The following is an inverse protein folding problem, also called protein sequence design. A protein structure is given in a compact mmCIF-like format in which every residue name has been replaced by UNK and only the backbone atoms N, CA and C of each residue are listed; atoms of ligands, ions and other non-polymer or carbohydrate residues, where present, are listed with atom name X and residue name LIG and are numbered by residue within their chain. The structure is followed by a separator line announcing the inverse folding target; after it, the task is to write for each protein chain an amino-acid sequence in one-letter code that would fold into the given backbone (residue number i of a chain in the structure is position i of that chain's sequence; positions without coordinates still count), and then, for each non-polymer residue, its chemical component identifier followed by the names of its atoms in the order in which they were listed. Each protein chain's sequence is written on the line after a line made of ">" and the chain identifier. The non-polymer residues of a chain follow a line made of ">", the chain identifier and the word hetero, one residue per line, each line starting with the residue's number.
data_IF_653940322734
#
_entry.id   IF_653940322734
#
_cell.length_a   1.000
_cell.length_b   1.000
_cell.length_c   1.000
_cell.angle_alpha   90.00
_cell.angle_beta   90.00
_cell.angle_gamma   90.00
#
_symmetry.space_group_name_H-M   'P 1'
#
loop_
_entity.id
_entity.type
_entity.pdbx_description
1 polymer ?
#
# COMPACT_ATOMS: atom_id res chain seq x y z
N UNK A 1 -25.85 4.07 20.49
CA UNK A 1 -24.97 3.07 20.91
C UNK A 1 -24.74 1.91 21.91
N UNK A 2 -24.96 2.07 23.05
CA UNK A 2 -24.91 1.91 24.38
C UNK A 2 -25.82 0.72 24.41
N UNK A 3 -26.58 0.69 23.57
CA UNK A 3 -28.03 -0.43 23.35
C UNK A 3 -27.69 -1.55 22.38
N UNK A 4 -26.76 -1.45 21.42
CA UNK A 4 -26.21 -2.92 20.92
C UNK A 4 -25.13 -3.54 21.43
N UNK A 5 -24.44 -2.99 22.15
CA UNK A 5 -23.83 -3.58 23.23
C UNK A 5 -24.29 -4.98 24.03
N UNK A 6 -25.04 -3.98 24.94
CA UNK A 6 -25.81 -4.89 25.75
C UNK A 6 -26.75 -6.08 25.06
N UNK A 7 -27.16 -5.75 23.79
CA UNK A 7 -28.19 -6.99 23.18
C UNK A 7 -27.14 -8.05 22.40
N UNK A 8 -26.00 -7.60 22.36
CA UNK A 8 -24.73 -8.73 21.41
C UNK A 8 -24.17 -9.47 22.90
N UNK A 9 -24.11 -8.70 23.47
CA UNK A 9 -23.55 -9.26 25.16
C UNK A 9 -24.59 -10.44 25.71
N UNK A 10 -25.87 -9.85 25.80
CA UNK A 10 -26.97 -10.76 26.03
C UNK A 10 -27.02 -11.62 25.09
N UNK A 11 -27.08 -11.98 24.11
CA UNK A 11 -27.50 -12.78 23.26
C UNK A 11 -26.25 -13.79 23.38
N UNK A 12 -24.89 -13.38 23.23
CA UNK A 12 -23.91 -14.20 23.66
C UNK A 12 -23.93 -14.91 25.33
N UNK A 13 -23.97 -14.25 26.01
CA UNK A 13 -24.33 -14.50 27.25
C UNK A 13 -25.47 -15.61 27.91
N UNK A 14 -26.84 -15.50 26.67
CA UNK A 14 -27.76 -16.53 26.79
C UNK A 14 -27.11 -17.86 26.13
N UNK A 15 -26.33 -17.93 25.24
CA UNK A 15 -25.86 -18.81 24.38
C UNK A 15 -25.11 -19.68 25.16
N UNK A 16 -24.20 -19.25 26.77
CA UNK A 16 -23.02 -19.60 27.12
C UNK A 16 -21.59 -19.99 26.38
N UNK A 17 -21.55 -19.07 24.84
CA UNK A 17 -20.27 -19.47 24.57
C UNK A 17 -18.52 -19.15 25.01
N UNK A 18 -17.90 -19.70 25.07
CA UNK A 18 -16.63 -19.48 25.50
C UNK A 18 -16.15 -18.63 24.57
N UNK A 19 -15.26 -17.80 25.86
CA UNK A 19 -14.51 -16.78 25.09
C UNK A 19 -13.64 -16.55 23.92
N UNK A 20 -12.89 -17.68 23.40
CA UNK A 20 -12.27 -18.13 22.64
C UNK A 20 -13.29 -18.16 21.12
N UNK A 21 -14.15 -18.68 21.71
CA UNK A 21 -15.24 -18.75 20.12
C UNK A 21 -15.58 -17.10 19.72
N UNK A 22 -16.17 -16.19 20.59
CA UNK A 22 -16.78 -15.08 20.45
C UNK A 22 -15.73 -14.40 19.99
N UNK A 23 -14.20 -14.56 20.51
CA UNK A 23 -12.83 -13.72 19.94
C UNK A 23 -12.82 -14.34 18.49
N UNK A 24 -12.61 -15.38 18.19
CA UNK A 24 -12.40 -16.35 16.63
C UNK A 24 -13.59 -15.68 16.01
N UNK A 25 -14.63 -15.64 16.33
CA UNK A 25 -15.86 -14.85 15.47
C UNK A 25 -15.99 -13.99 14.97
N UNK A 26 -15.31 -12.91 16.06
CA UNK A 26 -14.65 -11.53 15.98
C UNK A 26 -13.81 -11.71 15.35
N UNK A 27 -12.59 -11.98 15.28
CA UNK A 27 -11.75 -11.74 14.04
C UNK A 27 -12.67 -11.99 12.79
N UNK A 28 -13.04 -13.18 12.37
CA UNK A 28 -13.69 -13.42 11.22
C UNK A 28 -14.53 -12.56 10.90
N UNK A 29 -15.76 -12.29 11.43
CA UNK A 29 -15.94 -10.46 11.31
C UNK A 29 -15.23 -9.34 10.89
N UNK A 30 -14.02 -9.21 11.43
CA UNK A 30 -13.13 -8.41 11.22
C UNK A 30 -12.35 -8.75 9.95
N UNK A 31 -11.82 -9.39 9.43
CA UNK A 31 -11.59 -10.02 8.27
C UNK A 31 -12.11 -9.74 7.01
N UNK A 32 -13.50 -10.73 7.59
CA UNK A 32 -14.16 -10.16 5.95
C UNK A 32 -14.69 -8.49 5.70
N UNK A 33 -14.81 -7.48 6.56
CA UNK A 33 -15.01 -6.49 6.96
C UNK A 33 -13.82 -5.86 6.18
N UNK A 34 -12.73 -6.08 6.63
CA UNK A 34 -11.38 -5.29 6.61
C UNK A 34 -11.25 -6.12 4.95
N UNK A 35 -11.24 -6.99 4.34
CA UNK A 35 -11.28 -7.99 3.32
C UNK A 35 -12.20 -7.23 2.15
N UNK A 36 -13.54 -6.93 2.04
CA UNK A 36 -14.03 -6.22 1.84
C UNK A 36 -14.16 -4.64 1.92
N UNK A 37 -13.41 -4.04 2.15
CA UNK A 37 -13.35 -2.73 1.93
C UNK A 37 -12.04 -2.60 1.31
N UNK A 38 -10.80 -3.61 1.54
CA UNK A 38 -9.54 -3.75 0.41
C UNK A 38 -9.63 -3.98 -0.98
N UNK A 39 -10.94 -4.79 -1.04
CA UNK A 39 -11.56 -5.05 -2.56
C UNK A 39 -11.75 -3.99 -2.99
N UNK A 40 -13.20 -3.12 -2.34
CA UNK A 40 -13.38 -2.07 -2.68
C UNK A 40 -12.60 -0.93 -2.94
N UNK A 41 -11.39 -1.05 -2.10
CA UNK A 41 -10.61 0.27 -2.56
C UNK A 41 -9.50 -0.23 -3.91
N UNK A 42 -9.07 -1.46 -3.77
CA UNK A 42 -8.56 -1.38 -4.92
C UNK A 42 -9.30 -1.37 -6.27
N UNK A 43 -10.34 -1.94 -6.40
CA UNK A 43 -11.28 -2.09 -7.63
C UNK A 43 -11.39 -0.29 -7.46
N UNK A 44 -11.59 0.41 -6.73
CA UNK A 44 -12.11 1.85 -6.85
C UNK A 44 -11.09 2.53 -7.71
N UNK A 45 -9.38 2.29 -7.36
CA UNK A 45 -8.19 2.81 -7.35
C UNK A 45 -8.37 2.75 -8.97
N UNK A 46 -8.55 0.60 -9.52
CA UNK A 46 -8.23 0.40 -10.56
C UNK A 46 -9.65 0.88 -11.65
N UNK A 47 -10.60 0.94 -11.53
CA UNK A 47 -11.41 1.65 -12.17
C UNK A 47 -11.30 3.26 -12.68
N UNK A 48 -11.21 4.14 -11.57
CA UNK A 48 -10.61 5.33 -11.79
C UNK A 48 -9.43 5.33 -12.98
N UNK A 49 -8.18 4.35 -12.60
CA UNK A 49 -7.30 4.36 -13.64
C UNK A 49 -7.95 3.61 -14.89
N UNK A 50 -8.63 2.95 -15.42
CA UNK A 50 -8.83 2.75 -17.07
C UNK A 50 -9.85 3.65 -17.01
N UNK A 51 -11.10 3.95 -16.53
CA UNK A 51 -11.20 5.07 -17.57
C UNK A 51 -10.58 6.33 -17.54
N UNK A 52 -9.88 6.94 -17.21
CA UNK A 52 -8.56 8.13 -17.10
C UNK A 52 -8.23 7.97 -18.42
N UNK A 53 -7.66 6.13 -18.12
CA UNK A 53 -6.02 6.27 -19.33
C UNK A 53 -6.21 5.35 -20.21
N UNK A 54 -7.38 4.06 -20.28
CA UNK A 54 -7.66 3.09 -21.09
C UNK A 54 -8.88 3.62 -21.62
N UNK A 55 -9.98 3.91 -21.66
CA UNK A 55 -11.19 4.67 -22.00
C UNK A 55 -10.94 6.24 -22.18
N UNK A 56 -10.53 6.70 -21.33
CA UNK A 56 -9.89 7.89 -21.90
C UNK A 56 -9.16 8.15 -23.39
N UNK A 57 -8.39 7.66 -23.12
CA UNK A 57 -7.46 7.16 -24.82
C UNK A 57 -8.61 7.64 -25.83
N UNK A 58 -9.91 7.47 -25.57
CA UNK A 58 -10.85 6.91 -26.71
C UNK A 58 -11.35 8.60 -27.30
N UNK A 59 -11.13 9.66 -25.96
CA UNK A 59 -11.76 10.81 -26.14
C UNK A 59 -10.42 11.92 -26.33
N UNK A 60 -9.36 11.21 -25.79
CA UNK A 60 -8.05 12.05 -26.21
C UNK A 60 -7.15 12.06 -27.81
N UNK A 61 -7.97 11.22 -28.79
CA UNK A 61 -7.84 10.56 -29.78
C UNK A 61 -7.41 11.60 -30.62
N UNK A 62 -5.91 11.78 -31.24
CA UNK A 62 -4.84 13.04 -31.58
C UNK A 62 -4.27 13.82 -30.39
N UNK A 63 -4.76 14.05 -29.19
CA UNK A 63 -4.08 14.65 -28.21
C UNK A 63 -3.48 13.49 -27.11
N UNK A 64 -2.99 12.73 -27.41
CA UNK A 64 -2.16 11.87 -26.53
C UNK A 64 -1.43 12.80 -25.05
N UNK A 65 -1.08 14.04 -25.29
CA UNK A 65 -0.07 14.97 -24.59
C UNK A 65 -1.67 15.49 -23.33
N UNK A 66 -2.46 15.40 -23.66
CA UNK A 66 -3.51 15.39 -22.29
C UNK A 66 -3.05 14.39 -21.25
N UNK A 67 -2.94 13.67 -21.75
CA UNK A 67 -2.66 12.28 -20.01
C UNK A 67 -1.78 13.11 -19.43
N UNK A 68 -0.95 14.25 -19.46
CA UNK A 68 -0.33 14.70 -18.64
C UNK A 68 -0.31 15.92 -17.39
N UNK A 69 -1.98 16.15 -17.57
CA UNK A 69 -2.67 16.72 -17.22
C UNK A 69 -3.36 15.70 -15.84
N UNK A 70 -3.73 14.38 -16.15
CA UNK A 70 -4.51 13.98 -15.35
C UNK A 70 -3.82 13.66 -14.09
N UNK A 71 -2.87 13.80 -13.48
CA UNK A 71 -2.07 13.31 -12.02
C UNK A 71 -1.49 14.51 -11.44
N UNK A 72 -1.38 15.86 -12.46
CA UNK A 72 -1.93 16.98 -12.05
C UNK A 72 -2.93 17.44 -11.80
N UNK A 73 -4.33 17.07 -12.30
CA UNK A 73 -5.90 17.32 -11.49
C UNK A 73 -6.24 16.24 -10.23
N UNK A 74 -5.44 15.34 -10.18
CA UNK A 74 -5.62 14.55 -9.19
C UNK A 74 -4.89 15.10 -7.92
N UNK A 75 -3.69 15.53 -8.14
CA UNK A 75 -3.02 16.21 -7.12
C UNK A 75 -3.72 17.55 -6.58
N UNK A 76 -4.22 18.41 -7.62
CA UNK A 76 -4.97 19.58 -7.24
C UNK A 76 -6.71 19.39 -6.07
N UNK A 77 -6.73 18.16 -6.75
CA UNK A 77 -8.08 17.51 -5.61
C UNK A 77 -7.57 17.14 -4.57
N UNK A 78 -6.60 16.89 -4.52
CA UNK A 78 -5.99 16.11 -3.31
C UNK A 78 -5.89 17.77 -2.06
N UNK A 79 -4.89 18.17 -2.85
CA UNK A 79 -4.52 19.64 -1.89
C UNK A 79 -5.50 20.50 -1.77
N UNK A 80 -7.21 20.60 -2.59
CA UNK A 80 -8.45 20.95 -1.95
C UNK A 80 -8.83 20.13 -0.67
N UNK A 81 -8.99 18.35 -0.62
CA UNK A 81 -9.36 17.42 -0.11
C UNK A 81 -8.38 18.21 1.58
N UNK A 82 -6.96 18.19 1.21
CA UNK A 82 -6.23 18.76 2.47
C UNK A 82 -6.62 19.89 3.43
N UNK A 83 -6.69 20.57 2.12
CA UNK A 83 -7.56 22.60 2.76
C UNK A 83 -8.50 22.74 3.37
N UNK A 84 -9.72 21.37 3.27
CA UNK A 84 -11.01 21.30 4.00
C UNK A 84 -10.35 20.45 5.14
N UNK A 85 -9.78 19.13 5.32
CA UNK A 85 -9.75 18.76 6.33
C UNK A 85 -8.38 18.60 6.86
N UNK A 86 -7.68 19.92 6.90
CA UNK A 86 -6.08 19.53 7.61
C UNK A 86 -5.71 18.90 8.87
N UNK A 87 -6.89 18.96 9.70
CA UNK A 87 -6.31 17.32 10.58
C UNK A 87 -6.49 16.22 10.89
N UNK A 88 -7.16 15.89 9.83
CA UNK A 88 -7.87 14.57 9.38
C UNK A 88 -6.59 14.08 8.48
N UNK A 89 -5.79 15.03 6.91
CA UNK A 89 -5.18 14.53 6.19
C UNK A 89 -3.76 14.16 7.04
N UNK A 90 -3.59 14.96 7.82
CA UNK A 90 -2.04 14.80 9.14
C UNK A 90 -1.76 13.16 9.52
N UNK A 91 -3.43 12.26 9.20
CA UNK A 91 -3.02 10.88 9.82
C UNK A 91 -3.15 9.85 8.58
N UNK A 92 -1.81 10.00 8.35
CA UNK A 92 -1.48 8.90 6.80
C UNK A 92 -0.48 7.77 7.42
N UNK A 93 -0.98 7.13 6.64
CA UNK A 93 -0.32 5.56 6.33
C UNK A 93 -0.27 4.83 7.61
N UNK A 94 1.04 3.87 7.61
CA UNK A 94 1.13 2.86 8.20
C UNK A 94 1.30 3.23 9.57
N UNK A 95 2.35 4.62 9.71
CA UNK A 95 2.66 4.73 10.97
C UNK A 95 1.57 5.57 11.63
N UNK A 96 0.56 6.01 11.43
CA UNK A 96 -0.90 6.54 12.00
C UNK A 96 -1.51 5.37 12.26
N UNK A 97 -1.63 3.85 12.00
CA UNK A 97 -1.46 2.52 12.68
C UNK A 97 -1.09 2.10 13.84
N UNK A 98 0.49 2.25 13.57
CA UNK A 98 1.27 2.00 14.45
C UNK A 98 0.92 2.64 15.74
N UNK A 99 0.87 3.94 16.05
CA UNK A 99 0.39 5.21 16.53
C UNK A 99 -0.68 4.69 17.47
N UNK A 100 -1.93 4.47 16.84
CA UNK A 100 -3.06 4.18 17.19
C UNK A 100 -3.29 2.85 17.88
N UNK A 101 -2.51 1.77 17.75
CA UNK A 101 -2.27 0.52 18.11
C UNK A 101 -0.87 0.72 19.58
N UNK A 102 -0.14 1.56 19.69
CA UNK A 102 0.64 1.73 21.02
C UNK A 102 0.13 3.00 21.49
N UNK A 103 -0.61 3.95 21.37
CA UNK A 103 -0.47 4.85 22.04
C UNK A 103 -2.28 5.25 22.25
N UNK A 104 -3.07 4.82 21.49
CA UNK A 104 -4.55 5.06 21.54
C UNK A 104 -5.53 3.97 22.02
N UNK A 105 -4.86 2.64 22.09
CA UNK A 105 -5.70 1.64 22.46
C UNK A 105 -6.18 0.96 21.37
N UNK A 106 -5.94 1.40 19.98
CA UNK A 106 -6.12 0.93 18.68
C UNK A 106 -6.97 1.65 18.23
N UNK A 107 -7.60 2.72 18.96
CA UNK A 107 -8.87 3.63 18.25
C UNK A 107 -7.71 4.66 17.14
N UNK A 108 -9.05 4.19 15.98
CA UNK A 108 -8.98 4.96 14.86
C UNK A 108 -10.22 5.76 14.36
N UNK A 109 -10.21 6.95 14.22
CA UNK A 109 -11.62 7.63 14.27
C UNK A 109 -11.65 7.33 12.63
N UNK A 110 -13.22 6.83 12.20
CA UNK A 110 -14.26 6.38 10.80
C UNK A 110 -13.96 7.42 9.76
N UNK A 111 -13.99 8.69 10.23
CA UNK A 111 -13.71 9.64 9.29
C UNK A 111 -12.29 9.58 8.69
N UNK A 112 -11.22 9.33 9.34
CA UNK A 112 -9.81 9.39 8.96
C UNK A 112 -9.45 8.21 8.25
N UNK A 113 -10.66 7.20 8.69
CA UNK A 113 -10.50 5.67 7.84
C UNK A 113 -11.06 6.26 6.69
N UNK A 114 -12.50 6.59 6.06
CA UNK A 114 -12.83 6.98 5.04
C UNK A 114 -12.63 8.02 4.26
N UNK A 115 -11.87 8.89 4.79
CA UNK A 115 -10.93 10.46 4.15
C UNK A 115 -9.40 9.48 3.73
N UNK A 116 -8.58 8.43 3.76
CA UNK A 116 -8.10 8.15 3.49
C UNK A 116 -8.38 6.66 2.80
N UNK A 117 -9.44 5.90 2.74
CA UNK A 117 -9.84 5.62 1.65
C UNK A 117 -9.86 6.35 0.29
N UNK A 118 -10.88 7.84 0.16
CA UNK A 118 -10.94 8.48 -0.73
C UNK A 118 -9.44 9.03 -1.59
N UNK A 119 -8.88 9.74 -0.55
CA UNK A 119 -7.94 10.47 -1.11
C UNK A 119 -7.01 9.77 -2.12
N UNK A 120 -6.35 8.40 -1.29
CA UNK A 120 -5.24 7.81 -2.08
C UNK A 120 -5.74 6.83 -3.42
N UNK A 121 -7.65 6.71 -3.48
CA UNK A 121 -8.23 6.19 -4.64
C UNK A 121 -7.82 7.28 -6.07
N UNK A 122 -8.10 8.79 -5.26
CA UNK A 122 -7.93 9.77 -6.24
C UNK A 122 -6.35 10.00 -6.71
N UNK A 123 -5.54 9.57 -5.62
CA UNK A 123 -4.10 9.57 -5.86
C UNK A 123 -3.64 8.88 -7.02
N UNK A 124 -3.79 7.39 -7.08
CA UNK A 124 -3.54 6.13 -7.37
C UNK A 124 -3.97 6.48 -8.78
N UNK A 125 -5.61 6.24 -8.44
CA UNK A 125 -5.93 6.26 -10.20
C UNK A 125 -6.24 7.84 -10.98
N UNK A 126 -5.43 8.59 -10.82
CA UNK A 126 -5.07 9.36 -11.67
C UNK A 126 -3.29 9.26 -12.05
N UNK A 127 -3.03 8.19 -11.69
CA UNK A 127 -1.63 8.11 -11.91
C UNK A 127 -0.62 8.41 -11.39
N UNK A 128 -0.93 8.61 -10.03
CA UNK A 128 -0.05 9.20 -8.67
C UNK A 128 0.93 7.61 -8.88
N UNK A 129 2.57 8.22 -8.46
CA UNK A 129 3.08 6.73 -8.60
C UNK A 129 3.70 6.54 -7.26
N UNK A 130 2.14 6.06 -6.52
CA UNK A 130 2.79 5.59 -4.82
C UNK A 130 1.82 4.78 -5.03
N UNK A 131 2.08 3.60 -3.62
CA UNK A 131 1.36 2.34 -3.51
C UNK A 131 0.13 2.31 -2.88
N UNK A 132 -0.76 1.14 -3.08
CA UNK A 132 -2.06 1.23 -2.47
C UNK A 132 -1.74 0.41 -0.94
N UNK A 133 -0.96 0.21 -0.26
CA UNK A 133 -0.60 -0.83 0.97
C UNK A 133 -0.96 -0.14 1.88
N UNK A 134 -0.21 1.16 2.20
CA UNK A 134 0.10 2.22 3.60
C UNK A 134 -1.43 2.51 3.84
N UNK A 135 -2.44 2.79 2.56
CA UNK A 135 -4.03 3.27 3.19
C UNK A 135 -4.76 2.10 3.12
N UNK A 136 -4.28 0.83 2.44
CA UNK A 136 -5.26 0.29 2.89
C UNK A 136 -5.01 -0.77 4.50
N UNK A 137 -3.76 -0.80 4.73
CA UNK A 137 -3.37 -1.17 6.45
C UNK A 137 -4.15 -0.22 7.06
N UNK A 138 -4.42 1.10 6.58
CA UNK A 138 -5.13 2.48 7.32
C UNK A 138 -6.59 2.01 7.47
N UNK A 139 -7.23 1.64 6.19
CA UNK A 139 -8.42 1.32 6.23
C UNK A 139 -8.66 0.30 6.53
N UNK A 140 -7.84 -0.91 6.33
CA UNK A 140 -8.73 -2.08 7.06
C UNK A 140 -7.92 -2.15 8.87
N UNK A 141 -6.83 -1.11 9.30
CA UNK A 141 -7.10 -0.98 10.78
C UNK A 141 -8.13 0.14 11.45
N UNK A 142 -8.15 0.77 10.71
CA UNK A 142 -9.93 1.61 10.74
C UNK A 142 -11.08 0.64 10.97
N UNK A 143 -11.54 0.01 10.26
CA UNK A 143 -12.53 -0.77 10.43
C UNK A 143 -12.59 -1.89 11.53
N UNK A 144 -11.16 -2.59 11.80
CA UNK A 144 -10.94 -3.75 12.76
C UNK A 144 -10.77 -2.40 14.40
N UNK A 145 -10.32 -1.26 14.39
CA UNK A 145 -11.06 -0.34 15.04
C UNK A 145 -12.50 -0.07 15.53
N UNK A 146 -13.36 0.39 14.45
CA UNK A 146 -14.43 0.89 14.36
C UNK A 146 -15.50 -0.31 14.77
N UNK A 147 -15.24 -1.89 14.26
CA UNK A 147 -15.65 -2.93 14.48
C UNK A 147 -15.60 -3.39 16.55
N UNK A 148 -14.29 -3.20 16.51
CA UNK A 148 -13.92 -3.36 18.21
C UNK A 148 -14.80 -2.51 19.39
N UNK A 149 -14.94 -1.04 18.56
CA UNK A 149 -15.68 -0.30 19.59
C UNK A 149 -17.23 -0.24 19.29
N UNK A 150 -17.60 -0.87 18.02
CA UNK A 150 -19.21 -1.24 17.95
C UNK A 150 -19.71 -1.96 18.92
N UNK A 151 -18.62 -2.90 19.26
CA UNK A 151 -18.75 -3.87 19.75
C UNK A 151 -18.73 -4.52 21.37
N UNK A 152 -18.37 -2.91 21.72
CA UNK A 152 -17.51 -2.39 23.20
C UNK A 152 -16.61 -3.70 23.71
N UNK A 153 -15.68 -3.69 22.68
CA UNK A 153 -14.30 -4.71 23.56
C UNK A 153 -13.94 -4.03 24.33
N UNK A 154 -12.87 -4.24 24.88
CA UNK A 154 -11.27 -3.59 25.67
C UNK A 154 -10.67 -2.81 25.28
N UNK A 155 -10.08 -2.32 25.31
CA UNK A 155 -8.48 -0.88 24.64
C UNK A 155 -7.91 -2.34 24.11
N UNK A 156 -7.07 -3.34 25.03
CA UNK A 156 -6.76 -4.85 24.75
C UNK A 156 -7.28 -5.14 23.35
N UNK A 157 -8.22 -5.30 23.32
CA UNK A 157 -8.87 -6.17 22.19
C UNK A 157 -8.93 -5.59 20.95
N UNK A 158 -9.38 -4.04 21.27
CA UNK A 158 -9.66 -2.85 20.09
C UNK A 158 -8.19 -2.91 19.39
N UNK A 159 -6.88 -3.27 20.18
CA UNK A 159 -5.42 -2.80 19.52
C UNK A 159 -5.07 -4.11 19.01
N UNK A 160 -5.74 -5.68 19.23
CA UNK A 160 -5.31 -6.66 18.56
C UNK A 160 -6.52 -6.80 17.50
N UNK A 161 -7.54 -6.47 17.13
CA UNK A 161 -8.45 -6.50 16.19
C UNK A 161 -8.29 -5.22 14.89
N UNK A 162 -7.24 -4.19 15.69
CA UNK A 162 -6.77 -2.71 14.99
C UNK A 162 -5.59 -3.85 13.95
N UNK A 163 -4.86 -3.92 14.46
CA UNK A 163 -3.77 -5.08 13.95
C UNK A 163 -4.12 -6.04 13.02
N UNK A 164 -5.32 -6.90 13.72
CA UNK A 164 -5.39 -7.39 12.34
C UNK A 164 -6.67 -7.49 11.33
N UNK A 165 -7.57 -5.97 11.67
CA UNK A 165 -7.88 -5.50 10.20
C UNK A 165 -7.22 -4.64 9.18
N UNK A 166 -5.54 -4.24 9.70
CA UNK A 166 -4.41 -3.89 9.38
C UNK A 166 -4.16 -5.13 8.31
N UNK A 167 -3.48 -6.45 8.74
CA UNK A 167 -3.13 -7.30 8.20
C UNK A 167 -3.64 -8.00 6.85
N UNK A 168 -5.39 -8.02 7.78
CA UNK A 168 -6.23 -8.34 6.64
C UNK A 168 -6.17 -7.80 5.41
N UNK A 169 -6.16 -6.33 5.35
CA UNK A 169 -6.34 -6.03 4.27
C UNK A 169 -4.89 -5.96 3.50
N UNK A 170 -3.82 -5.84 3.89
CA UNK A 170 -2.91 -6.56 3.27
C UNK A 170 -2.98 -7.65 2.74
N UNK A 171 -3.33 -8.59 3.52
CA UNK A 171 -3.34 -10.26 2.65
C UNK A 171 -4.79 -10.21 1.61
N UNK A 172 -5.78 -9.34 1.64
CA UNK A 172 -6.58 -9.10 0.63
C UNK A 172 -5.89 -8.52 -0.82
N UNK A 173 -5.26 -7.49 -0.07
CA UNK A 173 -4.80 -7.14 -1.41
C UNK A 173 -4.04 -7.84 -2.01
N UNK A 174 -2.44 -8.91 -1.49
CA UNK A 174 -1.66 -9.12 -2.08
C UNK A 174 -2.00 -10.45 -2.43
N UNK A 175 -3.26 -11.26 -1.93
CA UNK A 175 -3.72 -12.88 -2.31
C UNK A 175 -2.45 -13.26 -1.02
N UNK A 176 -2.14 -13.17 0.49
CA UNK A 176 -1.20 -13.76 0.44
C UNK A 176 -1.57 -13.39 2.42
N UNK A 177 -1.56 -14.38 2.96
CA UNK A 177 -2.27 -14.28 4.12
C UNK A 177 -1.23 -14.71 5.28
N UNK A 178 -0.09 -15.06 4.82
CA UNK A 178 1.09 -15.31 5.79
C UNK A 178 1.79 -13.98 6.01
N UNK A 179 1.78 -12.69 4.67
CA UNK A 179 2.46 -11.67 4.52
C UNK A 179 1.35 -11.12 5.20
N UNK A 180 0.30 -10.83 5.53
CA UNK A 180 -0.71 -9.60 6.01
C UNK A 180 -0.14 -10.29 7.70
N UNK A 181 -0.82 -11.14 8.02
CA UNK A 181 -0.21 -12.15 9.55
C UNK A 181 1.05 -11.19 10.11
N UNK A 182 2.51 -11.50 9.19
CA UNK A 182 3.89 -11.06 9.62
C UNK A 182 3.65 -9.53 9.76
N UNK A 183 3.05 -8.64 8.86
CA UNK A 183 2.96 -7.41 8.78
C UNK A 183 1.81 -7.02 9.57
N UNK A 184 1.35 -7.37 10.00
CA UNK A 184 0.35 -7.21 11.49
C UNK A 184 1.36 -7.37 12.54
N UNK A 185 1.89 -8.14 12.78
CA UNK A 185 2.94 -8.92 13.66
C UNK A 185 4.35 -8.34 13.83
N UNK A 186 5.20 -8.07 12.92
CA UNK A 186 6.21 -7.28 12.98
C UNK A 186 6.24 -5.80 12.68
N UNK A 187 5.56 -5.25 11.70
CA UNK A 187 5.37 -3.79 11.74
C UNK A 187 4.25 -3.48 12.58
N UNK A 188 2.78 -3.61 12.74
CA UNK A 188 1.75 -3.03 13.55
C UNK A 188 2.19 -3.37 14.78
N UNK A 189 2.48 -4.24 15.43
CA UNK A 189 1.96 -4.49 16.76
C UNK A 189 3.76 -4.11 17.43
N UNK A 190 5.20 -4.25 16.41
CA UNK A 190 6.25 -4.22 17.01
C UNK A 190 7.07 -5.42 17.81
N UNK A 191 6.58 -6.14 17.09
CA UNK A 191 6.62 -7.98 17.83
C UNK A 191 6.40 -8.12 19.02
N UNK A 192 4.88 -7.53 19.30
CA UNK A 192 4.36 -7.56 20.77
C UNK A 192 3.21 -8.82 20.54
N UNK A 193 4.27 -10.30 20.74
CA UNK A 193 3.75 -11.07 20.49
C UNK A 193 3.12 -11.86 21.84
N UNK A 194 1.51 -12.32 21.54
CA UNK A 194 1.00 -13.10 22.55
C UNK A 194 0.11 -13.90 21.90
N UNK A 195 -0.12 -15.22 22.42
CA UNK A 195 -0.68 -16.64 21.60
C UNK A 195 -2.13 -16.24 21.45
N UNK A 196 -3.51 -15.22 21.55
CA UNK A 196 -4.78 -15.29 21.52
C UNK A 196 -4.47 -14.17 20.22
N UNK A 197 -3.51 -13.22 20.70
CA UNK A 197 -3.11 -11.94 19.32
C UNK A 197 -3.07 -13.21 18.27
N UNK A 198 -2.30 -13.77 17.60
CA UNK A 198 -1.59 -14.78 16.49
C UNK A 198 -2.73 -15.04 15.95
N UNK A 199 -3.57 -15.78 16.79
CA UNK A 199 -5.14 -16.26 16.55
C UNK A 199 -5.87 -15.74 15.70
N UNK A 200 -5.93 -14.07 16.34
CA UNK A 200 -6.92 -13.07 15.28
C UNK A 200 -6.37 -12.63 14.28
N UNK A 201 -5.01 -12.54 14.11
CA UNK A 201 -4.33 -12.31 13.08
C UNK A 201 -4.46 -13.32 11.82
N UNK A 202 -4.25 -14.67 12.08
CA UNK A 202 -4.63 -15.66 11.18
C UNK A 202 -5.87 -15.42 10.78
N UNK A 203 -6.63 -15.83 11.49
CA UNK A 203 -8.38 -16.06 10.94
C UNK A 203 -8.84 -14.45 10.53
N UNK A 204 -8.41 -13.47 11.02
CA UNK A 204 -8.94 -12.10 9.95
C UNK A 204 -8.17 -12.50 8.33
N UNK A 205 -6.72 -12.44 8.41
CA UNK A 205 -6.04 -12.53 7.14
C UNK A 205 -6.40 -13.40 6.39
N UNK A 206 -6.48 -14.74 7.11
CA UNK A 206 -7.50 -16.14 5.85
C UNK A 206 -8.38 -15.79 5.93
N UNK A 207 -9.18 -15.02 6.20
CA UNK A 207 -10.92 -14.98 5.72
C UNK A 207 -10.58 -13.72 4.68
N UNK A 208 -9.65 -12.29 5.03
CA UNK A 208 -9.87 -11.67 3.88
C UNK A 208 -9.48 -12.00 2.65
N UNK A 209 -8.74 -13.15 3.11
CA UNK A 209 -7.60 -13.58 1.40
C UNK A 209 -8.81 -14.08 0.58
N UNK A 210 -9.81 -15.28 1.38
CA UNK A 210 -10.85 -15.80 0.76
C UNK A 210 -11.65 -14.92 0.52
N UNK A 211 -12.18 -13.96 1.12
CA UNK A 211 -13.11 -13.09 -0.05
C UNK A 211 -12.20 -12.52 -1.07
N UNK A 212 -11.22 -12.11 -1.09
CA UNK A 212 -10.65 -11.48 -2.20
C UNK A 212 -10.18 -12.51 -3.16
N UNK A 213 -10.21 -14.05 -3.20
CA UNK A 213 -10.07 -14.61 -3.94
C UNK A 213 -11.41 -14.84 -4.67
N UNK A 214 -12.88 -14.73 -3.81
CA UNK A 214 -13.90 -15.03 -4.31
C UNK A 214 -14.40 -14.03 -5.18
N UNK A 215 -14.25 -12.73 -4.74
CA UNK A 215 -14.44 -11.54 -5.64
C UNK A 215 -13.72 -11.04 -6.82
N UNK A 216 -12.21 -11.01 -6.50
CA UNK A 216 -11.31 -11.04 -7.66
C UNK A 216 -10.76 -11.93 -8.36
N UNK A 217 -10.61 -13.31 -7.47
CA UNK A 217 -10.14 -13.92 -8.32
C UNK A 217 -8.68 -14.97 -7.34
N UNK A 218 -8.27 -15.98 -7.86
CA UNK A 218 -7.17 -16.14 -7.17
C UNK A 218 -5.54 -16.53 -7.99
N UNK A 219 -5.61 -15.31 -8.84
CA UNK A 219 -4.48 -15.46 -9.54
C UNK A 219 -3.42 -14.54 -8.53
N UNK A 220 -1.90 -14.64 -8.82
CA UNK A 220 -1.44 -14.46 -8.10
C UNK A 220 -0.42 -12.81 -9.18
N UNK A 221 -0.29 -11.87 -8.22
CA UNK A 221 -0.30 -10.75 -8.81
C UNK A 221 1.37 -10.35 -9.52
N UNK A 222 1.82 -11.96 -8.94
CA UNK A 222 3.39 -11.84 -9.38
C UNK A 222 3.65 -12.95 -10.30
N UNK A 223 4.11 -12.87 -11.19
CA UNK A 223 3.64 -14.10 -12.11
C UNK A 223 4.89 -14.23 -12.80
N UNK A 224 6.00 -15.03 -12.39
CA UNK A 224 7.44 -15.66 -13.03
C UNK A 224 7.74 -17.40 -12.97
N UNK A 225 8.27 -18.10 -13.91
CA UNK A 225 8.45 -19.31 -13.99
C UNK A 225 8.76 -19.69 -12.99
N UNK A 226 8.94 -21.00 -12.41
CA UNK A 226 9.40 -21.72 -11.52
C UNK A 226 10.97 -21.79 -12.17
N UNK A 227 11.94 -21.32 -11.51
CA UNK A 227 13.28 -21.86 -12.08
C UNK A 227 13.45 -22.64 -10.74
N UNK A 228 13.98 -23.65 -11.19
CA UNK A 228 14.75 -25.15 -10.49
C UNK A 228 16.37 -24.14 -9.56
N UNK A 229 16.40 -24.32 -7.88
CA UNK A 229 17.50 -24.09 -7.79
C UNK A 229 18.60 -24.41 -7.83
N UNK A 230 19.27 -24.42 -8.89
CA UNK A 230 20.22 -25.26 -9.39
C UNK A 230 21.61 -25.94 -8.84
N UNK A 231 22.10 -23.82 -8.00
CA UNK A 231 23.32 -24.76 -7.69
C UNK A 231 23.30 -23.44 -5.68
N UNK A 232 24.05 -24.27 -4.69
CA UNK A 232 23.80 -23.17 -3.28
C UNK A 232 25.19 -22.35 -3.31
N UNK A 233 26.18 -22.95 -4.32
CA UNK A 233 27.35 -21.49 -4.88
C UNK A 233 27.01 -20.74 -4.96
N UNK A 234 26.15 -20.05 -5.61
CA UNK A 234 25.64 -18.79 -5.94
C UNK A 234 24.74 -17.95 -4.72
N UNK A 235 24.42 -18.58 -3.94
CA UNK A 235 24.54 -17.77 -2.73
C UNK A 235 25.00 -16.73 -1.73
N UNK A 236 26.13 -16.32 -2.27
CA UNK A 236 26.98 -15.17 -2.02
C UNK A 236 26.62 -13.97 -2.58
N UNK A 237 26.27 -14.64 -4.18
CA UNK A 237 25.64 -13.06 -5.17
C UNK A 237 24.53 -12.92 -4.44
N UNK A 238 23.74 -13.44 -3.68
CA UNK A 238 22.50 -12.74 -3.39
C UNK A 238 22.57 -11.94 -2.38
N UNK A 239 23.82 -12.31 -1.47
CA UNK A 239 24.16 -11.51 -0.19
C UNK A 239 24.50 -10.36 -0.49
N UNK A 240 25.54 -10.32 -1.85
CA UNK A 240 26.11 -8.72 -2.25
C UNK A 240 24.77 -8.07 -2.48
N UNK A 241 23.73 -8.82 -3.14
CA UNK A 241 22.78 -7.91 -3.83
C UNK A 241 21.87 -7.54 -2.99
N UNK A 242 22.11 -8.18 -1.34
CA UNK A 242 21.18 -7.36 -0.67
C UNK A 242 21.93 -6.37 0.62
N UNK A 243 23.49 -6.27 -0.15
CA UNK A 243 23.89 -5.36 0.56
C UNK A 243 24.02 -3.97 -0.59
N UNK A 244 24.08 -4.15 -1.55
CA UNK A 244 23.33 -3.15 -2.73
C UNK A 244 22.71 -2.66 -2.63
N UNK A 245 20.92 -3.09 -1.82
CA UNK A 245 20.05 -2.84 -1.56
C UNK A 245 19.69 -2.31 -0.11
N UNK A 246 20.73 -2.43 0.20
CA UNK A 246 20.81 -1.52 1.62
C UNK A 246 21.25 -0.13 1.48
N UNK A 247 22.53 -0.14 0.54
CA UNK A 247 22.87 0.78 -0.04
C UNK A 247 22.07 1.65 -0.75
N UNK A 248 21.14 1.44 -1.52
CA UNK A 248 19.99 2.28 -2.35
C UNK A 248 18.90 2.60 -1.51
N UNK A 249 18.78 1.66 -0.81
CA UNK A 249 17.17 2.32 0.61
C UNK A 249 18.31 3.21 1.46
N UNK A 250 19.45 3.19 1.81
CA UNK A 250 19.85 4.51 2.90
C UNK A 250 20.25 5.51 1.42
N UNK A 251 20.34 5.63 0.15
CA UNK A 251 19.84 7.01 -0.42
C UNK A 251 18.59 6.83 -0.45
N UNK A 252 17.69 6.05 -0.65
CA UNK A 252 16.03 6.85 -1.01
C UNK A 252 15.89 7.33 0.17
N UNK A 253 16.14 6.54 1.17
CA UNK A 253 15.36 7.41 2.48
C UNK A 253 16.03 8.88 3.13
N UNK A 254 17.87 9.18 2.95
CA UNK A 254 17.80 10.24 2.78
C UNK A 254 17.07 11.43 1.48
N UNK A 255 17.32 10.52 0.25
CA UNK A 255 16.72 11.56 -0.60
C UNK A 255 15.08 12.10 -0.52
N UNK A 256 14.67 11.25 0.43
CA UNK A 256 13.32 11.08 1.23
C UNK A 256 13.07 12.36 1.97
N UNK A 257 14.00 12.29 3.05
CA UNK A 257 14.33 13.85 4.25
C UNK A 257 14.64 14.97 3.48
N UNK A 258 15.31 14.66 2.55
CA UNK A 258 15.90 15.96 1.85
C UNK A 258 14.70 16.62 1.26
N UNK A 259 13.93 15.60 0.49
CA UNK A 259 12.51 16.36 -0.34
C UNK A 259 11.38 16.76 1.16
N UNK A 260 11.57 16.00 2.02
CA UNK A 260 10.56 16.61 2.97
C UNK A 260 11.21 18.22 3.71
N UNK A 261 12.31 18.00 3.69
CA UNK A 261 12.58 19.24 4.65
C UNK A 261 12.33 20.22 3.32
N UNK A 262 13.19 20.12 1.79
CA UNK A 262 12.59 21.18 0.99
C UNK A 262 11.47 21.33 1.17
N UNK A 263 10.43 20.58 0.93
CA UNK A 263 8.84 21.10 1.00
C UNK A 263 8.14 21.96 2.29
N UNK A 264 8.54 21.42 3.34
CA UNK A 264 8.29 21.80 4.49
C UNK A 264 8.84 23.04 5.21
N UNK A 265 9.97 23.53 4.62
CA UNK A 265 10.63 24.68 5.14
C UNK A 265 11.08 25.51 4.52
N UNK A 266 10.86 25.23 2.85
CA UNK A 266 11.45 26.22 1.66
C UNK A 266 9.75 26.29 0.65
N UNK A 267 9.41 25.28 -0.20
CA UNK A 267 8.54 25.19 -1.18
C UNK A 267 7.26 25.70 -0.78
N UNK A 268 6.83 25.14 0.54
CA UNK A 268 5.29 25.06 1.54
C UNK A 268 5.23 26.71 1.67
N UNK A 269 6.06 26.83 2.08
CA UNK A 269 6.58 28.51 2.80
C UNK A 269 6.55 29.42 1.99
N UNK A 270 6.63 29.60 0.80
CA UNK A 270 7.05 30.16 -0.51
C UNK A 270 5.69 30.02 -1.84
N UNK A 271 5.29 28.74 -1.75
CA UNK A 271 4.27 28.68 -2.25
C UNK A 271 2.95 28.20 -2.31
N UNK A 272 1.83 28.14 -2.45
CA UNK A 272 0.45 27.72 -2.20
C UNK A 272 0.56 25.91 -2.36
N UNK A 273 -0.04 25.39 -1.31
CA UNK A 273 0.39 23.95 -1.64
C UNK A 273 -0.44 23.43 -2.38
N UNK A 274 -1.40 23.86 -3.24
CA UNK A 274 -2.39 23.45 -4.47
C UNK A 274 -1.05 23.45 -5.45
N UNK A 275 -0.42 24.29 -6.25
CA UNK A 275 0.28 24.76 -6.74
C UNK A 275 1.31 23.89 -6.65
N UNK A 276 1.99 24.07 -5.67
CA UNK A 276 3.32 22.96 -5.35
C UNK A 276 2.77 21.68 -5.92
N UNK A 277 1.78 21.35 -5.73
CA UNK A 277 0.95 19.55 -5.55
C UNK A 277 0.61 19.49 -7.04
N UNK A 278 0.38 20.56 -7.52
CA UNK A 278 -0.13 20.48 -8.97
C UNK A 278 1.29 20.61 -9.87
N UNK A 279 2.24 21.04 -9.80
CA UNK A 279 3.87 21.01 -10.58
C UNK A 279 4.09 19.72 -10.33
N UNK A 280 3.95 19.06 -9.26
CA UNK A 280 4.09 17.76 -9.07
C UNK A 280 3.73 16.76 -9.50
N UNK A 281 2.53 16.69 -10.19
CA UNK A 281 1.36 15.77 -10.79
C UNK A 281 1.78 16.45 -12.10
N UNK A 282 2.28 17.34 -12.84
CA UNK A 282 2.60 17.48 -14.13
C UNK A 282 3.51 17.09 -14.64
N UNK A 283 4.73 17.31 -13.25
CA UNK A 283 6.43 16.22 -13.73
C UNK A 283 6.21 14.50 -13.52
N UNK A 284 4.92 14.17 -12.37
CA UNK A 284 5.00 13.29 -12.88
C UNK A 284 4.10 11.98 -14.56
N UNK A 285 3.13 13.51 -14.51
CA UNK A 285 2.17 13.23 -16.03
C UNK A 285 3.15 13.18 -17.33
N UNK A 286 4.22 13.77 -17.38
CA UNK A 286 5.33 13.78 -17.78
C UNK A 286 5.88 13.10 -18.31
N UNK A 287 6.46 12.20 -17.15
CA UNK A 287 7.32 11.39 -17.20
C UNK A 287 6.45 10.27 -17.93
N UNK A 288 5.24 9.86 -17.28
CA UNK A 288 4.30 8.99 -18.01
C UNK A 288 4.33 8.85 -19.33
N UNK A 289 4.51 10.03 -19.94
CA UNK A 289 3.73 10.56 -20.84
C UNK A 289 5.23 9.76 -21.95
N UNK A 290 5.80 9.58 -21.48
CA UNK A 290 7.32 9.21 -22.29
C UNK A 290 7.33 7.98 -21.75
N UNK A 291 7.04 7.09 -20.34
CA UNK A 291 7.03 6.16 -19.73
C UNK A 291 6.12 5.64 -19.05
N UNK A 292 5.09 5.15 -19.60
CA UNK A 292 3.27 4.69 -18.99
C UNK A 292 3.79 3.91 -17.81
N UNK A 293 3.99 3.07 -17.38
CA UNK A 293 5.34 1.76 -16.33
C UNK A 293 4.96 3.09 -15.15
N UNK A 294 5.12 4.18 -15.45
CA UNK A 294 5.19 5.25 -14.06
C UNK A 294 4.20 5.47 -13.49
N UNK A 295 2.77 5.63 -14.28
CA UNK A 295 1.26 5.73 -13.62
C UNK A 295 1.45 4.95 -13.09
N UNK A 296 0.49 5.02 -11.73
CA UNK A 296 -0.20 4.13 -10.66
C UNK A 296 0.88 3.31 -9.90
N UNK A 297 0.09 2.48 -9.71
CA UNK A 297 0.63 1.32 -9.12
C UNK A 297 1.86 0.67 -9.43
N UNK A 298 2.12 0.29 -10.24
CA UNK A 298 3.02 -0.26 -11.41
C UNK A 298 3.28 -1.81 -11.36
N UNK A 299 2.36 -2.20 -10.53
CA UNK A 299 2.62 -3.87 -10.61
C UNK A 299 2.62 -4.89 -12.15
N UNK A 300 1.95 -3.80 -12.81
CA UNK A 300 2.57 -4.47 -14.19
C UNK A 300 3.55 -4.19 -14.98
N UNK A 301 4.12 -3.05 -14.62
CA UNK A 301 5.55 -2.92 -15.35
C UNK A 301 6.81 -3.85 -14.14
N UNK A 302 6.46 -4.44 -12.82
CA UNK A 302 7.29 -5.54 -12.32
C UNK A 302 7.14 -6.69 -12.98
N UNK A 303 5.88 -7.23 -13.30
CA UNK A 303 5.48 -8.24 -14.02
C UNK A 303 6.28 -8.59 -15.33
N UNK A 304 6.33 -7.15 -16.17
CA UNK A 304 6.98 -6.80 -17.17
C UNK A 304 8.80 -6.83 -17.21
N UNK A 305 9.27 -6.64 -16.05
CA UNK A 305 10.62 -6.96 -15.51
C UNK A 305 10.58 -8.05 -15.30
N UNK A 306 9.94 -9.08 -14.67
CA UNK A 306 10.57 -10.18 -14.27
C UNK A 306 9.98 -11.01 -15.45
N UNK A 307 9.66 -10.74 -16.55
CA UNK A 307 9.15 -11.62 -17.96
C UNK A 307 10.49 -11.34 -18.72
N UNK A 308 11.11 -10.23 -18.32
CA UNK A 308 12.23 -9.99 -19.66
C UNK A 308 11.81 -8.88 -20.86
N UNK A 309 10.50 -8.52 -20.45
CA UNK A 309 9.52 -7.89 -21.59
C UNK A 309 10.06 -6.20 -21.75
N UNK A 310 10.95 -5.52 -20.98
CA UNK A 310 11.11 -4.01 -20.82
C UNK A 310 12.96 -4.29 -21.05
N UNK A 311 13.59 -3.47 -22.17
CA UNK A 311 14.52 -3.47 -22.53
C UNK A 311 15.63 -2.58 -21.48
N UNK A 312 16.48 -3.26 -21.10
CA UNK A 312 17.33 -2.60 -19.46
C UNK A 312 17.30 -1.70 -19.48
N UNK A 313 17.28 -1.06 -20.61
CA UNK A 313 17.54 0.67 -20.24
C UNK A 313 16.47 1.44 -20.02
N UNK A 314 15.57 0.73 -20.58
CA UNK A 314 13.85 1.48 -19.89
C UNK A 314 13.89 1.05 -18.59
N UNK A 315 13.89 -0.30 -18.02
CA UNK A 315 13.99 -0.53 -16.73
C UNK A 315 15.19 0.27 -15.67
N UNK A 316 15.98 0.45 -16.31
CA UNK A 316 17.00 1.69 -15.31
C UNK A 316 17.06 3.21 -15.27
N UNK A 317 15.85 3.57 -16.29
CA UNK A 317 15.12 5.05 -16.40
C UNK A 317 14.01 4.89 -15.18
N UNK A 318 13.32 3.53 -15.34
CA UNK A 318 11.93 3.68 -14.65
C UNK A 318 12.50 3.74 -13.07
N UNK A 319 13.52 2.86 -12.60
CA UNK A 319 13.76 2.72 -11.29
C UNK A 319 14.30 4.32 -11.06
N UNK A 320 15.01 4.63 -11.75
CA UNK A 320 15.34 5.97 -11.34
C UNK A 320 14.35 7.08 -11.07
N UNK A 321 12.85 7.40 -12.29
CA UNK A 321 12.01 8.11 -12.17
C UNK A 321 11.49 7.36 -10.72
N UNK A 322 10.94 6.13 -10.79
CA UNK A 322 10.42 5.85 -9.41
C UNK A 322 10.87 6.55 -8.04
N UNK A 323 12.42 6.03 -8.07
CA UNK A 323 12.97 6.87 -7.35
C UNK A 323 13.05 8.39 -6.63
N UNK A 324 13.07 8.78 -7.64
CA UNK A 324 13.03 10.68 -7.51
C UNK A 324 11.47 10.95 -7.24
N UNK A 325 10.45 10.75 -8.32
CA UNK A 325 9.13 10.85 -8.17
C UNK A 325 8.31 10.39 -7.30
N UNK A 326 8.64 9.41 -6.44
CA UNK A 326 7.78 9.16 -5.26
C UNK A 326 7.93 9.65 -4.17
N UNK A 327 9.16 10.24 -3.59
CA UNK A 327 9.35 11.14 -2.36
C UNK A 327 8.57 12.29 -2.96
N UNK A 328 8.70 12.87 -4.09
CA UNK A 328 7.68 14.29 -4.41
C UNK A 328 6.67 14.14 -4.31
N UNK A 329 5.88 13.60 -4.78
CA UNK A 329 4.22 13.10 -4.36
C UNK A 329 4.12 12.81 -2.98
N UNK A 330 4.41 12.12 -2.32
CA UNK A 330 4.82 12.09 -0.95
C UNK A 330 4.83 13.54 -0.15
N UNK A 331 5.91 13.98 -0.26
CA UNK A 331 6.40 15.23 0.48
C UNK A 331 5.54 16.65 0.00
N UNK A 332 5.46 16.42 -1.20
CA UNK A 332 4.05 17.60 -1.63
C UNK A 332 2.89 17.73 -0.83
N UNK A 333 2.29 16.77 -0.68
CA UNK A 333 1.34 16.54 -0.11
C UNK A 333 0.28 15.09 -0.81
N UNK A 334 0.68 14.43 -1.43
CA UNK A 334 0.11 13.33 -2.37
C UNK A 334 -0.29 12.16 -1.07
N UNK A 335 -1.12 11.40 -1.59
CA UNK A 335 -1.64 10.19 -0.76
C UNK A 335 -1.46 8.91 -1.43
N UNK A 336 0.06 7.89 -0.59
CA UNK A 336 -0.06 6.86 -1.07
C UNK A 336 0.76 5.47 -0.14
N UNK A 337 1.26 4.77 -0.48
CA UNK A 337 2.48 3.93 0.00
C UNK A 337 3.59 3.87 -0.32
N UNK A 338 4.66 3.53 0.12
CA UNK A 338 6.11 3.72 -0.17
C UNK A 338 6.60 2.15 -0.43
N UNK A 339 5.62 0.93 -0.39
CA UNK A 339 5.59 -0.44 -0.51
C UNK A 339 5.67 -0.93 -1.77
N UNK A 340 4.11 -0.38 -2.82
CA UNK A 340 4.73 -0.82 -4.25
C UNK A 340 6.17 0.12 -4.79
N UNK A 341 6.12 1.10 -4.73
CA UNK A 341 7.32 1.67 -5.30
C UNK A 341 8.83 0.87 -4.92
N UNK A 342 8.78 1.00 -3.53
CA UNK A 342 10.15 -0.16 -2.95
C UNK A 342 10.21 -1.84 -3.75
N UNK A 343 9.01 -1.88 -4.14
CA UNK A 343 8.92 -3.71 -4.79
C UNK A 343 9.27 -2.88 -6.33
N UNK A 344 9.07 -2.04 -6.92
CA UNK A 344 9.09 -1.75 -8.05
C UNK A 344 10.78 -1.41 -8.20
N UNK A 345 11.40 -0.81 -7.36
CA UNK A 345 12.44 -0.20 -7.57
C UNK A 345 13.63 -1.43 -6.89
N UNK A 346 13.40 -2.46 -6.21
CA UNK A 346 13.16 -3.58 -5.71
C UNK A 346 13.78 -4.70 -7.01
N UNK A 347 12.50 -5.30 -7.88
CA UNK A 347 12.72 -5.79 -9.04
C UNK A 347 13.03 -5.64 -9.89
N UNK A 348 13.17 -4.04 -10.17
CA UNK A 348 13.85 -3.42 -11.35
C UNK A 348 15.32 -3.52 -11.06
N UNK A 349 15.83 -2.97 -10.02
CA UNK A 349 17.12 -3.04 -9.40
C UNK A 349 17.57 -4.57 -9.67
N UNK A 350 16.79 -5.60 -9.02
CA UNK A 350 17.00 -7.11 -9.24
C UNK A 350 17.61 -7.33 -10.53
N UNK A 351 16.57 -7.67 -11.57
CA UNK A 351 17.02 -7.61 -13.17
C UNK A 351 17.77 -7.02 -13.64
N UNK A 352 17.95 -6.16 -13.42
CA UNK A 352 19.42 -5.54 -14.04
C UNK A 352 20.93 -5.54 -13.34
N UNK A 353 20.74 -6.39 -12.04
CA UNK A 353 21.75 -7.05 -11.23
C UNK A 353 22.10 -8.13 -11.97
N UNK A 354 20.83 -8.97 -12.23
CA UNK A 354 21.03 -10.30 -12.72
C UNK A 354 21.39 -10.42 -14.06
N UNK A 355 21.15 -9.49 -15.03
CA UNK A 355 21.59 -9.04 -16.33
C UNK A 355 22.80 -8.94 -16.69
N UNK A 356 23.51 -7.85 -15.47
CA UNK A 356 24.53 -7.65 -15.52
C UNK A 356 25.76 -8.59 -14.81
N UNK A 357 25.30 -9.54 -14.08
CA UNK A 357 25.95 -10.62 -13.58
C UNK A 357 26.20 -11.78 -15.02
N UNK A 358 25.05 -11.71 -15.55
CA UNK A 358 24.91 -12.95 -16.61
C UNK A 358 25.80 -12.62 -17.64
N UNK A 359 26.20 -11.08 -18.23
CA UNK A 359 26.70 -10.80 -19.18
C UNK A 359 28.32 -10.70 -19.12
N UNK A 360 28.67 -9.73 -17.94
CA UNK A 360 29.69 -9.73 -17.59
C UNK A 360 30.55 -10.60 -16.77
N UNK A 361 30.19 -11.19 -16.20
CA UNK A 361 31.29 -12.55 -15.09
C UNK A 361 30.74 -13.84 -15.80
N UNK A 362 29.59 -14.12 -16.62
CA UNK A 362 28.81 -15.24 -17.24
C UNK A 362 28.32 -16.04 -15.87
N UNK A 363 27.75 -15.60 -15.22
CA UNK A 363 26.91 -16.33 -14.25
C UNK A 363 25.64 -16.81 -14.66
N UNK A 364 24.85 -17.60 -14.49
CA UNK A 364 23.79 -18.32 -14.83
C UNK A 364 22.41 -17.76 -13.51
N UNK A 365 22.40 -16.21 -13.50
CA UNK A 365 21.29 -16.17 -12.69
C UNK A 365 20.00 -15.82 -13.26
N UNK A 366 19.01 -15.96 -12.67
CA UNK A 366 17.99 -16.05 -13.56
C UNK A 366 17.58 -14.61 -13.43
N UNK A 367 17.28 -14.30 -14.68
CA UNK A 367 16.64 -12.61 -14.72
C UNK A 367 15.49 -12.56 -14.90
#
# INVERSE_FOLDING_TARGET
>A
MRNLFGKVETLFNKIKLPDYSVFSFFAIITGAAAGLAAVLFHDSIDLLNKTLFEDGNSFFKGKEWLVIFIPALGMLIQALMIWRFPKVSKKKGVAEVIKAVALRGGYINFRTTLFHFIAPVISIGTGGTVGPEGPAAQIGGGIGSKLGNIFGLSDSRVRIFTAAGAGAAISAIFNTPLGGIFFALEVVLLNDFQTPTFSALILASVTASAIARVLVGNESIFVFQHIPFNDYANLYIYAIFGILMGIISIAFIRYSEITEHLFSKKILKAVPQWIAMTLVGLAVGLAGYFYKEIFGIGYYAINEFLSGGIAWQIVLVLVILKFVLVPLVLYSGGFGGLFAPSLFIGGGAGYLFALLMNNIWGFELNT
#
